data_IF_257347586697
#
_entry.id   IF_257347586697
#
_cell.length_a   1.000
_cell.length_b   1.000
_cell.length_c   1.000
_cell.angle_alpha   90.00
_cell.angle_beta   90.00
_cell.angle_gamma   90.00
#
_symmetry.space_group_name_H-M   'P 1'
#
loop_
_entity.id
_entity.type
_entity.pdbx_description
1 polymer ?
#
# COMPACT_ATOMS: atom_id res chain seq x y z
N UNK A 1 -8.03 0.77 18.84
CA UNK A 1 -7.56 0.16 17.60
C UNK A 1 -6.09 -1.19 17.83
N UNK A 2 -7.01 -2.43 17.10
CA UNK A 2 -5.90 -3.74 17.37
C UNK A 2 -4.29 -3.08 17.33
N UNK A 3 -3.98 -3.89 17.69
CA UNK A 3 -1.99 -3.75 17.53
C UNK A 3 -1.98 -4.26 15.82
N UNK A 4 -0.75 -3.35 15.62
CA UNK A 4 -0.16 -4.05 13.91
C UNK A 4 1.04 -4.23 14.30
N UNK A 5 1.25 -5.45 13.46
CA UNK A 5 2.52 -5.91 13.22
C UNK A 5 3.13 -5.94 12.02
N UNK A 6 4.75 -5.22 12.31
CA UNK A 6 5.42 -4.91 11.09
C UNK A 6 5.84 -6.27 10.36
N UNK A 7 5.09 -6.55 9.34
CA UNK A 7 5.47 -8.14 8.39
C UNK A 7 6.64 -7.75 7.62
N UNK A 8 6.83 -6.68 6.95
CA UNK A 8 8.44 -6.27 6.12
C UNK A 8 8.53 -5.11 6.26
N UNK A 9 9.61 -4.19 6.08
CA UNK A 9 10.20 -3.19 5.46
C UNK A 9 11.20 -2.74 4.64
N UNK A 10 11.23 -2.17 3.83
CA UNK A 10 11.97 -2.19 2.30
C UNK A 10 12.39 -0.97 2.34
N UNK A 11 13.79 -0.87 2.17
CA UNK A 11 14.97 -0.03 2.26
C UNK A 11 15.12 0.62 1.03
N UNK A 12 14.84 1.80 0.77
CA UNK A 12 14.72 2.44 -0.60
C UNK A 12 15.68 3.89 -0.50
N UNK A 13 16.68 4.21 -1.32
CA UNK A 13 17.37 5.08 -1.58
C UNK A 13 17.91 5.69 -2.94
N UNK A 14 17.94 7.03 -3.31
CA UNK A 14 18.10 7.70 -4.31
C UNK A 14 16.90 7.65 -5.25
N UNK A 15 15.52 8.04 -4.90
CA UNK A 15 14.27 7.70 -5.36
C UNK A 15 13.19 8.86 -5.18
N UNK A 16 12.69 9.19 -6.14
CA UNK A 16 11.82 10.28 -6.38
C UNK A 16 10.51 10.18 -4.92
N UNK A 17 10.00 10.37 -3.64
CA UNK A 17 8.77 9.70 -3.63
C UNK A 17 7.83 10.12 -3.82
N UNK A 18 7.78 11.23 -4.89
CA UNK A 18 6.06 11.63 -4.96
C UNK A 18 5.89 10.53 -6.27
N UNK A 19 6.90 9.83 -7.18
CA UNK A 19 6.33 9.21 -8.15
C UNK A 19 6.54 7.68 -7.76
N UNK A 20 7.33 7.42 -6.80
CA UNK A 20 6.98 5.83 -5.75
C UNK A 20 5.42 5.66 -5.87
N UNK A 21 5.12 6.97 -4.71
CA UNK A 21 3.79 7.27 -4.38
C UNK A 21 2.62 6.66 -5.31
N UNK A 22 2.57 7.56 -6.59
CA UNK A 22 2.06 7.41 -7.33
C UNK A 22 2.14 5.97 -8.11
N UNK A 23 3.55 5.32 -8.46
CA UNK A 23 3.58 3.82 -8.65
C UNK A 23 2.76 2.57 -7.88
N UNK A 24 2.73 3.07 -6.50
CA UNK A 24 2.39 1.97 -5.49
C UNK A 24 0.77 2.40 -5.75
N UNK A 25 0.38 3.37 -5.85
CA UNK A 25 -1.35 3.43 -5.98
C UNK A 25 -2.01 2.64 -7.10
N UNK A 26 -1.00 3.02 -8.21
CA UNK A 26 -1.57 2.79 -9.44
C UNK A 26 -1.42 1.18 -9.88
N UNK A 27 -0.58 0.63 -9.16
CA UNK A 27 0.48 -1.22 -9.00
C UNK A 27 -1.00 -1.60 -8.09
N UNK A 28 -1.31 -0.89 -6.96
CA UNK A 28 -2.42 -1.81 -6.44
C UNK A 28 -3.91 -1.01 -6.33
N UNK A 29 -4.33 -0.46 -7.57
CA UNK A 29 -5.38 0.20 -7.17
C UNK A 29 -6.62 -1.02 -7.73
N UNK A 30 -6.13 -1.87 -8.51
CA UNK A 30 -7.10 -2.97 -8.67
C UNK A 30 -7.81 -4.05 -7.54
N UNK A 31 -6.55 -4.10 -6.47
CA UNK A 31 -6.48 -4.70 -5.43
C UNK A 31 -6.94 -3.99 -4.10
N UNK A 32 -7.28 -2.76 -3.93
CA UNK A 32 -7.68 -1.78 -3.18
C UNK A 32 -9.34 -2.14 -3.18
N UNK A 33 -9.28 -2.74 -1.12
CA UNK A 33 -10.18 -2.84 -0.35
C UNK A 33 -11.29 -1.71 -0.56
N UNK A 34 -12.25 -2.59 -1.59
CA UNK A 34 -13.89 -1.89 -1.22
C UNK A 34 -14.47 -2.05 0.40
N UNK A 35 -14.63 -1.40 1.18
CA UNK A 35 -15.21 -1.37 2.48
C UNK A 35 -15.44 -0.14 3.34
N UNK A 36 -16.72 0.00 3.66
CA UNK A 36 -17.19 1.17 4.25
C UNK A 36 -16.46 0.59 5.87
N UNK A 37 -15.76 1.19 6.47
CA UNK A 37 -15.80 1.38 7.88
C UNK A 37 -15.90 2.60 8.80
N UNK A 38 -16.24 2.78 10.22
CA UNK A 38 -16.37 3.70 11.02
C UNK A 38 -15.11 4.29 11.31
N UNK A 39 -14.96 5.49 11.10
CA UNK A 39 -13.75 6.46 12.23
C UNK A 39 -14.39 6.51 13.31
N UNK A 40 -13.26 7.09 13.91
CA UNK A 40 -13.35 7.07 15.21
C UNK A 40 -14.09 8.01 16.24
N UNK A 41 -14.95 9.22 15.02
CA UNK A 41 -15.87 9.69 15.53
C UNK A 41 -17.46 9.31 15.17
N UNK A 42 -17.15 7.99 14.78
CA UNK A 42 -18.31 7.18 13.87
C UNK A 42 -19.02 7.54 12.10
N UNK A 43 -18.70 8.37 11.32
CA UNK A 43 -18.69 8.82 10.28
C UNK A 43 -18.18 7.56 9.51
N UNK A 44 -19.06 7.08 8.45
CA UNK A 44 -18.33 5.97 7.43
C UNK A 44 -17.15 6.29 6.60
N UNK A 45 -15.96 5.82 6.47
CA UNK A 45 -14.82 6.04 5.30
C UNK A 45 -14.75 4.72 4.98
N UNK A 46 -14.43 4.99 3.89
CA UNK A 46 -13.60 4.40 2.76
C UNK A 46 -12.22 4.46 2.76
N UNK A 47 -11.38 3.50 3.22
CA UNK A 47 -9.88 3.51 3.09
C UNK A 47 -9.33 3.66 1.70
N UNK A 48 -8.72 4.46 1.00
CA UNK A 48 -7.89 4.29 -0.39
C UNK A 48 -7.07 3.71 -0.01
N UNK A 49 -6.40 3.56 0.74
CA UNK A 49 -4.88 2.84 0.74
C UNK A 49 -4.75 1.85 1.56
N UNK A 50 -5.90 0.50 1.64
CA UNK A 50 -5.83 -0.45 2.01
C UNK A 50 -5.86 -1.40 0.83
N UNK A 51 -4.93 -2.00 0.64
CA UNK A 51 -4.82 -3.41 -0.21
C UNK A 51 -4.83 -4.67 0.11
N UNK A 52 -5.89 -5.25 -0.59
CA UNK A 52 -5.73 -7.46 -0.33
C UNK A 52 -4.74 -7.80 -1.34
N UNK A 53 -3.54 -7.93 -0.66
CA UNK A 53 -2.40 -8.97 -1.74
C UNK A 53 -1.51 -9.72 -0.64
N UNK A 54 -1.22 -10.38 -1.34
CA UNK A 54 0.01 -11.67 -0.72
C UNK A 54 1.21 -10.91 -0.71
N UNK A 55 1.74 -11.15 0.57
CA UNK A 55 2.97 -10.53 0.95
C UNK A 55 4.65 -10.51 -0.37
N UNK A 56 4.19 -11.92 -1.07
CA UNK A 56 5.31 -11.74 -1.94
C UNK A 56 4.60 -11.17 -3.31
N UNK A 57 3.53 -10.65 -3.66
CA UNK A 57 3.03 -9.55 -4.55
C UNK A 57 3.96 -8.34 -4.06
N UNK A 58 3.76 -8.09 -3.32
CA UNK A 58 4.43 -6.77 -2.71
C UNK A 58 5.96 -6.69 -2.65
N UNK A 59 6.85 -8.08 -2.83
CA UNK A 59 8.47 -8.25 -2.94
C UNK A 59 8.41 -8.44 -4.11
N UNK A 60 7.22 -8.47 -5.27
CA UNK A 60 7.83 -8.32 -6.53
C UNK A 60 7.44 -7.09 -6.94
N UNK A 61 6.63 -6.36 -6.31
CA UNK A 61 6.17 -4.91 -7.50
C UNK A 61 7.34 -3.85 -6.25
N UNK A 62 8.16 -4.15 -5.09
CA UNK A 62 9.51 -3.37 -4.76
C UNK A 62 10.70 -3.84 -5.93
N UNK A 63 10.73 -5.20 -6.09
CA UNK A 63 11.87 -5.47 -7.22
C UNK A 63 11.95 -4.83 -8.43
N UNK A 64 10.30 -4.77 -8.87
CA UNK A 64 9.96 -4.21 -10.31
C UNK A 64 10.37 -2.78 -10.11
N UNK A 65 9.71 -1.90 -9.21
CA UNK A 65 9.75 -0.52 -8.92
C UNK A 65 11.61 0.12 -8.97
N UNK A 66 12.00 -0.90 -8.16
CA UNK A 66 13.89 -0.46 -8.14
C UNK A 66 14.64 -0.82 -9.25
N UNK A 67 14.40 -1.97 -9.82
CA UNK A 67 14.70 -2.33 -11.47
C UNK A 67 14.28 -1.31 -12.59
N UNK A 68 12.91 -0.24 -12.25
CA UNK A 68 12.23 0.54 -13.39
C UNK A 68 11.41 0.08 -14.26
N UNK A 69 10.70 -1.53 -13.96
CA UNK A 69 10.37 -1.96 -14.86
C UNK A 69 8.81 -2.50 -14.61
#
# INVERSE_FOLDING_TARGET
>A
MADVEVVATYKLSNINRNKLEHLIHRIFDPARLDIEIKDRFGNPVVPREWFLVPIFVIDEAVERIKDGT
#
